data_IF_365152155361
#
_entry.id   IF_365152155361
#
_cell.length_a   1.000
_cell.length_b   1.000
_cell.length_c   1.000
_cell.angle_alpha   90.00
_cell.angle_beta   90.00
_cell.angle_gamma   90.00
#
_symmetry.space_group_name_H-M   'P 1'
#
loop_
_entity.id
_entity.type
_entity.pdbx_description
1 polymer ?
#
# COMPACT_ATOMS: atom_id res chain seq x y z
N UNK A 1 16.93 11.58 -6.36
CA UNK A 1 16.38 11.28 -8.06
C UNK A 1 16.38 12.15 -9.08
N UNK A 2 16.28 11.35 -9.81
CA UNK A 2 15.45 11.95 -11.40
C UNK A 2 15.46 11.06 -11.96
N UNK A 3 13.85 10.79 -12.12
CA UNK A 3 13.19 9.67 -13.09
C UNK A 3 12.90 10.47 -14.62
N UNK A 4 13.26 9.68 -15.72
CA UNK A 4 12.60 9.62 -17.17
C UNK A 4 11.23 9.00 -17.39
N UNK A 5 10.83 9.78 -18.76
CA UNK A 5 10.03 9.28 -19.36
C UNK A 5 9.93 7.99 -19.46
N UNK A 6 8.83 6.95 -19.54
CA UNK A 6 8.76 5.48 -19.63
C UNK A 6 9.67 4.68 -18.60
N UNK A 7 10.20 5.20 -17.34
CA UNK A 7 10.93 4.64 -16.61
C UNK A 7 9.54 3.86 -15.35
N UNK A 8 9.63 2.65 -14.76
CA UNK A 8 9.10 2.29 -14.26
C UNK A 8 9.37 2.51 -12.98
N UNK A 9 8.25 2.66 -11.96
CA UNK A 9 8.68 3.12 -10.57
C UNK A 9 7.83 2.53 -9.96
N UNK A 10 7.19 2.87 -8.73
CA UNK A 10 6.33 2.22 -7.89
C UNK A 10 6.17 4.15 -6.77
N UNK A 11 4.54 3.71 -6.75
CA UNK A 11 4.12 5.16 -6.13
C UNK A 11 4.10 4.47 -4.54
N UNK A 12 4.45 5.19 -3.66
CA UNK A 12 4.78 4.80 -2.32
C UNK A 12 3.92 5.88 -1.63
N UNK A 13 2.70 6.24 -1.42
CA UNK A 13 1.93 7.43 -0.57
C UNK A 13 2.02 7.07 0.68
N UNK A 14 1.96 8.39 1.93
CA UNK A 14 2.00 7.81 3.10
C UNK A 14 0.80 8.49 3.39
N UNK A 15 -0.12 8.74 2.78
CA UNK A 15 -1.64 8.59 2.61
C UNK A 15 -2.36 7.53 3.08
N UNK A 16 -3.55 7.70 3.72
CA UNK A 16 -4.25 6.91 4.47
C UNK A 16 -5.30 6.01 3.13
N UNK A 17 -5.26 4.40 3.43
CA UNK A 17 -5.28 3.80 2.29
C UNK A 17 -4.21 3.82 0.98
N UNK A 18 -3.32 4.04 1.41
CA UNK A 18 -2.07 3.77 0.37
C UNK A 18 -0.74 3.67 1.23
N UNK A 19 -1.07 3.85 2.76
CA UNK A 19 0.31 3.52 3.43
C UNK A 19 0.33 2.03 3.81
N UNK A 20 2.11 1.80 3.47
CA UNK A 20 2.26 0.31 3.62
C UNK A 20 2.44 -0.30 1.91
N UNK A 21 1.39 0.46 0.91
CA UNK A 21 1.82 -0.76 -0.34
C UNK A 21 2.48 0.19 -1.21
N UNK A 22 3.05 -0.27 -2.18
CA UNK A 22 3.36 0.19 -3.37
C UNK A 22 2.96 -0.07 -4.85
N UNK A 23 2.12 0.61 -5.44
CA UNK A 23 1.24 0.94 -6.74
C UNK A 23 2.69 0.98 -7.66
N UNK A 24 2.50 -0.28 -9.04
CA UNK A 24 3.24 0.02 -9.76
C UNK A 24 2.70 0.78 -10.76
N UNK A 25 3.62 1.45 -11.22
CA UNK A 25 2.99 2.77 -12.56
C UNK A 25 4.19 3.35 -13.64
N UNK A 26 4.09 3.72 -14.39
CA UNK A 26 4.98 4.36 -15.60
C UNK A 26 4.70 5.96 -15.33
N UNK A 27 6.54 6.29 -15.29
CA UNK A 27 6.19 8.34 -15.75
C UNK A 27 6.13 8.44 -16.87
N UNK A 28 5.15 8.96 -17.34
CA UNK A 28 4.94 10.01 -18.58
C UNK A 28 5.56 11.09 -18.76
N UNK A 29 5.94 11.54 -17.95
CA UNK A 29 6.44 13.04 -17.89
C UNK A 29 7.14 13.73 -16.49
N UNK A 30 8.21 14.51 -16.60
CA UNK A 30 8.85 15.53 -15.20
C UNK A 30 7.41 16.49 -15.13
N UNK A 31 7.26 17.40 -14.22
CA UNK A 31 6.21 18.13 -14.53
C UNK A 31 6.88 19.40 -13.80
N UNK A 32 7.48 20.32 -13.87
CA UNK A 32 8.77 21.32 -13.73
C UNK A 32 10.01 20.67 -12.93
N UNK A 33 10.36 21.37 -12.15
CA UNK A 33 11.84 20.73 -10.93
C UNK A 33 11.35 19.47 -9.90
N UNK A 34 10.13 19.37 -9.79
CA UNK A 34 9.89 18.72 -8.33
C UNK A 34 8.85 17.85 -8.25
N UNK A 35 8.17 17.61 -9.72
CA UNK A 35 6.83 16.78 -10.08
C UNK A 35 7.01 15.85 -10.80
N UNK A 36 5.81 14.64 -10.77
CA UNK A 36 6.62 13.76 -12.06
C UNK A 36 4.57 13.27 -12.21
N UNK A 37 4.35 13.00 -13.39
CA UNK A 37 2.81 13.05 -14.38
C UNK A 37 3.46 11.13 -14.23
N UNK A 38 2.64 10.09 -13.78
CA UNK A 38 2.66 9.16 -13.79
C UNK A 38 1.27 8.66 -13.55
N UNK A 39 1.16 6.92 -14.26
CA UNK A 39 0.22 6.52 -14.90
C UNK A 39 0.14 4.86 -14.24
N UNK A 40 -0.71 4.76 -13.31
CA UNK A 40 -0.72 3.91 -12.74
C UNK A 40 -1.02 2.28 -13.46
N UNK A 41 -0.44 1.45 -13.48
CA UNK A 41 -0.22 -0.27 -14.35
C UNK A 41 -1.78 -0.98 -14.00
N UNK A 42 -2.56 -0.80 -13.22
CA UNK A 42 -3.59 -1.67 -13.02
C UNK A 42 -5.02 -0.85 -11.89
N UNK A 43 -4.35 0.45 -11.15
CA UNK A 43 -5.69 1.43 -11.18
C UNK A 43 -6.40 2.14 -12.18
N UNK A 44 -7.79 1.77 -12.05
CA UNK A 44 -8.14 2.86 -12.73
C UNK A 44 -9.29 3.93 -12.41
N UNK A 45 -9.38 5.04 -13.18
CA UNK A 45 -10.18 6.19 -13.03
C UNK A 45 -11.75 5.88 -12.37
N UNK A 46 -12.28 6.60 -11.57
CA UNK A 46 -13.31 6.66 -11.33
C UNK A 46 -13.92 5.72 -12.18
N UNK A 47 -14.72 6.94 -13.13
CA UNK A 47 -15.18 5.91 -14.11
C UNK A 47 -14.90 4.29 -15.01
N UNK A 48 -13.56 3.90 -14.81
CA UNK A 48 -13.10 2.68 -15.19
C UNK A 48 -13.29 2.67 -16.37
N UNK A 49 -12.91 3.76 -17.27
CA UNK A 49 -12.36 3.99 -18.85
C UNK A 49 -11.04 3.76 -19.08
N UNK A 50 -9.87 4.17 -18.12
CA UNK A 50 -8.43 4.60 -18.49
C UNK A 50 -7.71 4.29 -17.06
N UNK A 51 -6.84 3.65 -17.48
CA UNK A 51 -5.56 3.46 -15.95
C UNK A 51 -5.68 5.50 -15.51
N UNK A 52 -5.69 5.12 -14.13
CA UNK A 52 -5.48 6.73 -13.61
C UNK A 52 -3.69 7.00 -13.93
N UNK A 53 -3.90 8.20 -13.96
CA UNK A 53 -3.11 9.37 -14.11
C UNK A 53 -2.78 10.61 -13.01
N UNK A 54 -1.88 10.83 -12.74
CA UNK A 54 -1.64 11.27 -11.74
C UNK A 54 -0.53 12.25 -11.49
N UNK A 55 -0.19 13.59 -10.67
CA UNK A 55 0.90 14.40 -10.31
C UNK A 55 1.55 14.08 -9.18
N UNK A 56 2.58 13.12 -8.62
CA UNK A 56 3.33 13.18 -8.11
C UNK A 56 4.74 13.82 -7.35
N UNK A 57 4.91 13.92 -6.14
CA UNK A 57 6.18 14.20 -5.72
C UNK A 57 7.15 13.26 -5.36
N UNK A 58 8.79 13.96 -5.52
CA UNK A 58 9.52 12.63 -5.50
C UNK A 58 9.95 12.01 -4.06
N UNK A 59 8.97 12.39 -3.15
CA UNK A 59 8.89 11.67 -1.51
C UNK A 59 7.80 10.41 -1.74
N UNK A 60 6.97 10.77 -2.83
CA UNK A 60 5.54 9.56 -3.04
C UNK A 60 6.29 8.70 -3.93
N UNK A 61 7.17 8.40 -4.90
CA UNK A 61 7.69 7.46 -5.79
C UNK A 61 9.18 7.18 -5.32
N UNK A 62 9.46 5.84 -6.05
CA UNK A 62 10.37 4.97 -5.58
C UNK A 62 10.99 4.68 -7.26
N UNK A 63 11.90 4.03 -7.83
CA UNK A 63 12.04 3.03 -9.26
C UNK A 63 11.16 1.71 -9.02
N UNK A 64 11.30 1.01 -9.95
CA UNK A 64 11.08 0.03 -9.46
C UNK A 64 12.04 -1.50 -8.79
N UNK A 65 11.92 -2.22 -7.97
CA UNK A 65 13.15 -2.97 -7.65
C UNK A 65 13.59 -3.88 -8.06
N UNK A 66 14.94 -3.95 -7.84
CA UNK A 66 15.72 -4.71 -8.88
C UNK A 66 14.86 -6.58 -8.43
N UNK A 67 15.13 -7.07 -10.36
CA UNK A 67 13.81 -8.19 -9.86
C UNK A 67 15.53 -9.32 -9.19
N UNK A 68 14.43 -9.91 -8.34
CA UNK A 68 15.00 -10.95 -7.81
C UNK A 68 14.45 -12.40 -8.64
N UNK A 69 15.27 -13.16 -8.57
CA UNK A 69 14.89 -14.78 -8.91
C UNK A 69 14.45 -15.88 -7.79
N UNK A 70 14.91 -15.30 -6.66
CA UNK A 70 14.76 -15.99 -5.31
C UNK A 70 12.93 -16.46 -4.93
N UNK A 71 12.85 -17.44 -5.19
CA UNK A 71 11.47 -17.88 -5.09
C UNK A 71 11.15 -18.54 -3.06
N UNK A 72 12.33 -19.05 -2.70
CA UNK A 72 11.98 -20.08 -1.63
C UNK A 72 12.11 -19.40 -0.19
N UNK A 73 11.43 -18.26 0.10
CA UNK A 73 11.35 -17.84 1.47
C UNK A 73 11.17 -18.22 2.66
N UNK A 74 11.37 -18.15 3.91
CA UNK A 74 11.52 -18.91 5.01
C UNK A 74 10.82 -18.03 5.71
N UNK A 75 9.87 -18.60 7.20
CA UNK A 75 9.41 -18.05 8.18
C UNK A 75 10.55 -17.05 8.55
N UNK A 76 9.97 -15.03 8.85
CA UNK A 76 10.76 -14.23 8.94
C UNK A 76 11.50 -13.37 8.07
N UNK A 77 11.52 -14.38 6.57
CA UNK A 77 12.18 -13.74 5.59
C UNK A 77 11.05 -12.24 5.81
N UNK A 78 11.91 -10.73 5.23
CA UNK A 78 11.05 -9.50 5.25
C UNK A 78 10.58 -9.17 3.69
N UNK A 79 9.29 -9.53 3.56
CA UNK A 79 9.18 -9.83 1.70
C UNK A 79 8.05 -9.15 1.23
N UNK A 80 7.91 -8.61 -0.09
CA UNK A 80 6.69 -7.60 -0.60
C UNK A 80 5.77 -9.02 -0.68
N UNK A 81 4.54 -9.18 -0.68
CA UNK A 81 3.39 -9.71 -1.25
C UNK A 81 2.52 -8.97 -2.27
N UNK A 82 1.66 -9.45 -3.59
CA UNK A 82 1.06 -8.82 -4.43
C UNK A 82 -0.38 -8.91 -3.77
N UNK A 83 -0.87 -7.38 -3.80
CA UNK A 83 -2.45 -8.08 -3.11
C UNK A 83 -3.20 -6.83 -3.45
N UNK A 84 -4.13 -6.49 -4.20
CA UNK A 84 -5.49 -5.78 -4.59
C UNK A 84 -4.54 -4.87 -5.30
N UNK A 85 -3.56 -5.53 -6.55
CA UNK A 85 -2.94 -4.19 -7.22
C UNK A 85 -1.70 -3.93 -6.74
N UNK A 86 -1.37 -4.07 -5.85
CA UNK A 86 0.01 -3.38 -5.18
C UNK A 86 0.84 -4.21 -4.17
N UNK A 87 1.89 -4.10 -4.29
CA UNK A 87 3.03 -4.78 -3.05
C UNK A 87 2.86 -4.22 -1.80
N UNK A 88 2.96 -5.39 -0.69
CA UNK A 88 2.50 -4.77 0.80
C UNK A 88 3.64 -5.22 1.54
N UNK A 89 4.12 -5.07 2.17
CA UNK A 89 5.10 -5.25 2.87
C UNK A 89 4.91 -5.67 4.28
N UNK A 90 5.76 -7.01 4.28
CA UNK A 90 5.56 -8.03 5.70
C UNK A 90 6.55 -8.97 5.94
N UNK A 91 6.53 -9.89 7.23
CA UNK A 91 7.37 -10.91 7.26
C UNK A 91 6.48 -12.21 7.31
N UNK A 92 7.73 -12.62 6.92
CA UNK A 92 6.41 -14.32 6.61
C UNK A 92 6.57 -15.50 8.29
N UNK A 93 5.19 -15.79 8.29
CA UNK A 93 4.63 -15.98 9.76
C UNK A 93 4.97 -17.22 9.37
N UNK A 94 4.28 -17.55 8.55
CA UNK A 94 4.10 -19.30 8.01
C UNK A 94 4.22 -19.66 6.72
N UNK A 95 4.81 -20.70 6.74
CA UNK A 95 5.00 -21.39 4.73
C UNK A 95 3.92 -22.60 5.31
N UNK A 96 3.38 -22.28 4.19
CA UNK A 96 2.29 -23.58 3.64
C UNK A 96 2.08 -23.63 2.57
N UNK A 97 3.58 -24.57 1.86
CA UNK A 97 3.96 -24.87 0.57
C UNK A 97 2.72 -25.21 -0.42
N UNK A 98 2.12 -24.47 -1.20
CA UNK A 98 3.67 -23.26 -2.15
C UNK A 98 3.16 -22.03 -1.98
N UNK A 99 2.19 -21.55 -0.53
CA UNK A 99 2.02 -20.30 -0.19
C UNK A 99 2.67 -19.68 0.80
N UNK A 100 2.46 -18.46 0.99
CA UNK A 100 2.84 -17.93 2.52
C UNK A 100 1.98 -17.10 3.51
N UNK A 101 2.11 -17.21 4.47
CA UNK A 101 0.95 -16.08 5.67
C UNK A 101 2.45 -15.08 5.98
N UNK A 102 1.92 -14.23 5.47
CA UNK A 102 3.27 -12.67 5.93
C UNK A 102 2.26 -11.85 7.12
N UNK A 103 2.62 -11.60 8.38
CA UNK A 103 2.07 -10.15 8.95
C UNK A 103 3.01 -9.03 8.31
N UNK A 104 1.98 -8.07 7.86
CA UNK A 104 1.56 -6.64 7.57
C UNK A 104 2.37 -5.53 8.04
N UNK A 105 3.58 -4.69 7.87
CA UNK A 105 4.01 -4.30 8.53
C UNK A 105 3.00 -2.86 9.16
N UNK A 106 2.39 -2.92 8.17
CA UNK A 106 1.60 -1.20 8.49
C UNK A 106 0.44 -1.23 9.24
N UNK A 107 -0.28 -2.49 9.60
CA UNK A 107 -1.17 -2.91 9.96
C UNK A 107 -1.22 -3.93 11.07
N UNK A 108 -0.23 -5.03 10.61
CA UNK A 108 -0.03 -6.43 11.97
C UNK A 108 -0.74 -7.31 11.41
N UNK A 109 -2.20 -7.10 10.18
CA UNK A 109 -2.55 -8.39 9.37
C UNK A 109 -1.69 -9.10 8.83
N UNK A 110 -2.69 -10.14 9.20
CA UNK A 110 -1.96 -11.19 8.36
C UNK A 110 -2.48 -11.89 7.38
N UNK A 111 -1.88 -11.99 6.35
CA UNK A 111 -2.39 -12.06 4.40
C UNK A 111 -2.19 -13.45 4.10
N UNK A 112 -2.73 -14.18 3.40
CA UNK A 112 -2.21 -15.16 2.35
C UNK A 112 -1.64 -14.81 1.06
N UNK A 113 -0.79 -15.10 0.56
CA UNK A 113 0.29 -14.80 -0.45
C UNK A 113 0.77 -16.47 -0.77
N UNK A 114 0.59 -16.47 -2.54
CA UNK A 114 1.19 -17.28 -3.29
C UNK A 114 2.76 -17.08 -4.07
N UNK A 115 3.48 -17.98 -4.24
CA UNK A 115 4.68 -18.16 -4.04
C UNK A 115 4.70 -17.36 -5.35
N UNK A 116 4.62 -16.93 -5.78
CA UNK A 116 4.46 -16.41 -6.96
C UNK A 116 3.90 -14.48 -7.36
N UNK A 117 3.26 -14.65 -6.05
CA UNK A 117 2.87 -13.40 -5.34
C UNK A 117 4.04 -12.77 -5.07
N UNK A 118 5.35 -13.13 -4.50
CA UNK A 118 6.06 -12.39 -3.73
C UNK A 118 7.33 -12.38 -3.75
N UNK A 119 7.66 -11.58 -3.79
CA UNK A 119 9.28 -10.76 -3.95
C UNK A 119 9.93 -10.39 -2.92
N UNK A 120 11.37 -10.14 -2.79
CA UNK A 120 12.08 -9.89 -1.76
C UNK A 120 12.08 -8.16 -1.66
N UNK A 121 11.68 -7.87 -0.53
CA UNK A 121 11.87 -6.74 0.06
C UNK A 121 13.10 -6.08 -0.37
N UNK A 122 12.96 -4.61 -0.77
CA UNK A 122 13.87 -3.96 -0.81
C UNK A 122 13.64 -2.34 -0.21
N UNK A 123 14.44 -1.55 0.63
CA UNK A 123 14.13 -0.36 1.06
C UNK A 123 14.54 0.78 -0.16
N UNK A 124 14.04 1.03 -0.16
CA UNK A 124 14.65 2.96 -1.24
C UNK A 124 15.45 3.93 -0.52
N UNK A 125 16.57 3.68 -0.23
CA UNK A 125 17.28 4.72 0.70
C UNK A 125 18.06 5.87 0.14
N UNK A 126 18.15 7.19 0.19
CA UNK A 126 19.64 7.52 -0.49
C UNK A 126 19.64 7.12 -1.91
N UNK A 127 19.08 7.50 -2.27
CA UNK A 127 18.71 6.98 -4.02
C UNK A 127 19.36 5.68 -4.57
N UNK A 128 19.08 4.61 -3.63
CA UNK A 128 19.58 3.07 -3.60
C UNK A 128 18.76 2.39 -3.15
N UNK A 129 18.80 1.20 -3.70
CA UNK A 129 18.22 -0.09 -3.21
C UNK A 129 19.19 -1.10 -1.98
N UNK A 130 17.93 -1.09 -1.02
CA UNK A 130 19.07 -1.72 0.27
C UNK A 130 18.05 -2.80 0.66
N UNK A 131 19.11 -3.86 1.16
CA UNK A 131 18.25 -5.25 1.44
C UNK A 131 18.31 -5.39 2.83
N UNK A 132 17.03 -5.21 3.17
CA UNK A 132 17.47 -5.27 4.94
C UNK A 132 16.73 -6.07 5.55
N UNK A 133 17.24 -7.16 5.23
CA UNK A 133 16.88 -8.56 5.74
C UNK A 133 15.94 -8.93 7.04
N UNK A 134 16.19 -8.19 7.76
CA UNK A 134 16.08 -8.15 9.78
C UNK A 134 15.81 -7.01 10.17
N UNK A 135 15.20 -5.61 9.26
CA UNK A 135 14.80 -4.30 10.06
C UNK A 135 14.36 -4.42 10.81
N UNK A 136 14.46 -3.94 12.25
CA UNK A 136 13.22 -4.05 13.82
C UNK A 136 12.27 -3.00 13.16
N UNK A 137 10.92 -3.35 13.66
CA UNK A 137 9.79 -3.02 13.62
C UNK A 137 9.98 -1.75 13.88
N UNK A 138 9.93 -0.95 13.05
CA UNK A 138 9.54 0.93 13.88
C UNK A 138 7.97 0.94 13.70
N UNK A 139 7.53 1.01 15.41
CA UNK A 139 6.47 1.14 16.14
C UNK A 139 6.23 2.94 15.96
N UNK A 140 5.79 3.75 15.05
CA UNK A 140 5.37 4.62 15.21
C UNK A 140 3.72 4.50 15.40
N UNK A 141 3.01 4.40 16.93
CA UNK A 141 1.96 4.54 17.19
C UNK A 141 1.53 6.04 17.68
N UNK A 142 1.22 6.68 16.80
CA UNK A 142 0.63 8.02 17.16
C UNK A 142 -1.08 7.45 17.06
N UNK A 143 -1.26 6.54 18.20
CA UNK A 143 -2.85 6.10 18.23
C UNK A 143 -3.76 7.35 19.38
N UNK A 144 -3.75 8.88 18.56
CA UNK A 144 -4.93 9.58 19.67
C UNK A 144 -5.54 10.49 18.37
N UNK A 145 -6.59 9.45 17.80
CA UNK A 145 -7.76 9.58 17.48
C UNK A 145 -8.68 8.50 16.66
N UNK A 146 -9.00 7.25 17.35
CA UNK A 146 -9.97 6.65 17.63
C UNK A 146 -11.09 7.00 18.64
N UNK A 147 -11.87 8.20 18.48
CA UNK A 147 -13.08 7.96 19.20
C UNK A 147 -14.41 7.41 18.11
N UNK A 148 -14.70 6.14 18.36
CA UNK A 148 -15.90 5.39 17.95
C UNK A 148 -17.26 6.35 17.74
N UNK A 149 -18.02 6.86 16.59
CA UNK A 149 -19.15 7.27 16.97
C UNK A 149 -19.75 5.84 16.70
N UNK A 150 -21.10 6.04 17.91
CA UNK A 150 -22.38 4.72 17.32
C UNK A 150 -23.09 5.02 16.53
N UNK A 151 -23.43 3.86 16.25
CA UNK A 151 -24.16 3.87 15.34
C UNK A 151 -25.88 4.38 15.65
N UNK A 152 -26.42 5.08 15.31
CA UNK A 152 -27.41 6.14 15.26
C UNK A 152 -28.79 5.12 15.04
N UNK A 153 -29.41 4.26 16.36
CA UNK A 153 -30.52 4.12 15.80
C UNK A 153 -31.67 5.24 16.51
N UNK A 154 -31.79 5.86 15.78
CA UNK A 154 -32.85 7.09 15.85
C UNK A 154 -34.17 6.58 15.89
N UNK A 155 -34.79 5.82 17.11
CA UNK A 155 -35.67 5.51 17.60
C UNK A 155 -36.51 7.15 18.43
N UNK A 156 -37.71 7.78 17.70
CA UNK A 156 -37.62 8.82 18.83
C UNK A 156 -39.31 9.41 18.64
N UNK A 157 -40.32 9.88 19.29
CA UNK A 157 -41.21 9.71 20.07
C UNK A 157 -42.27 10.12 19.71
N UNK A 158 -43.33 9.40 20.35
CA UNK A 158 -44.79 10.30 20.57
C UNK A 158 -45.04 11.29 21.49
N UNK A 159 -46.03 11.69 21.34
CA UNK A 159 -46.90 12.80 21.85
C UNK A 159 -48.11 12.77 20.59
N UNK A 160 -49.22 13.06 21.21
CA UNK A 160 -50.04 13.01 22.24
C UNK A 160 -50.66 14.60 22.61
N UNK A 161 -52.11 14.61 21.94
CA UNK A 161 -53.41 14.64 22.54
C UNK A 161 -54.31 15.43 22.09
N UNK A 162 -55.50 14.85 22.38
CA UNK A 162 -57.07 15.29 22.60
C UNK A 162 -57.83 15.95 21.50
N UNK A 163 -59.09 15.84 21.44
CA UNK A 163 -60.10 15.33 22.60
C UNK A 163 -61.26 16.38 21.46
N UNK A 164 -62.27 15.79 20.90
CA UNK A 164 -63.85 15.98 20.47
C UNK A 164 -64.60 17.43 20.28
N UNK A 165 -65.75 17.47 19.60
CA UNK A 165 -66.93 16.63 19.77
C UNK A 165 -66.77 15.82 18.79
#
# INVERSE_FOLDING_TARGET
MLLEQNQVVEICKKEEGFLGSYYPATVLAAIGLTRYLVRYETRYNEAKTRLLTEVVKPEDIRPAPPTSTYTNYKVNDRVDAYINDSWWVGSIVRVVDPNYYLKLECNENEVHCGFYNARIHFDWEDDKWVYNANRPQQHTVDQSNMVSRPEDDGNQPNDGKQGRP
#
